data_IF_811509133349
#
_entry.id   IF_811509133349
#
_cell.length_a   1.000
_cell.length_b   1.000
_cell.length_c   1.000
_cell.angle_alpha   90.00
_cell.angle_beta   90.00
_cell.angle_gamma   90.00
#
_symmetry.space_group_name_H-M   'P 1'
#
loop_
_entity.id
_entity.type
_entity.pdbx_description
1 polymer ?
#
# COMPACT_ATOMS: atom_id res chain seq x y z
N UNK A 1 -26.76 -65.36 7.68
CA UNK A 1 -27.42 -65.34 8.53
C UNK A 1 -27.21 -63.73 8.57
N UNK A 2 -27.75 -63.04 7.50
CA UNK A 2 -28.96 -62.21 7.39
C UNK A 2 -28.77 -61.01 8.53
N UNK A 3 -29.05 -59.78 7.99
CA UNK A 3 -29.69 -59.36 6.89
C UNK A 3 -29.25 -57.84 6.86
N UNK A 4 -28.70 -56.95 5.97
CA UNK A 4 -29.55 -55.83 4.38
C UNK A 4 -30.13 -54.78 5.88
N UNK A 5 -30.40 -53.58 4.81
CA UNK A 5 -31.26 -52.21 4.72
C UNK A 5 -30.88 -51.39 5.93
N UNK A 6 -30.93 -50.11 5.26
CA UNK A 6 -30.87 -49.60 4.49
C UNK A 6 -31.20 -47.82 4.95
N UNK A 7 -30.64 -47.18 4.58
CA UNK A 7 -30.65 -45.48 4.31
C UNK A 7 -30.53 -44.41 3.20
N UNK A 8 -31.33 -44.46 2.25
CA UNK A 8 -31.48 -43.59 1.77
C UNK A 8 -31.85 -42.03 1.40
N UNK A 9 -31.34 -41.22 1.06
CA UNK A 9 -31.61 -40.49 0.02
C UNK A 9 -32.20 -38.56 1.44
N UNK A 10 -31.17 -37.93 1.64
CA UNK A 10 -31.49 -36.25 1.93
C UNK A 10 -30.18 -35.83 1.35
N UNK A 11 -29.45 -35.93 0.26
CA UNK A 11 -28.90 -35.26 -0.90
C UNK A 11 -28.99 -34.06 -1.28
N UNK A 12 -30.42 -34.05 -1.61
CA UNK A 12 -30.69 -33.61 -2.99
C UNK A 12 -31.71 -32.06 -2.86
N UNK A 13 -32.13 -31.50 -1.25
CA UNK A 13 -32.91 -30.71 -1.35
C UNK A 13 -32.14 -29.51 -0.73
N UNK A 14 -31.09 -29.29 -0.45
CA UNK A 14 -30.27 -28.55 0.24
C UNK A 14 -29.43 -27.56 -0.81
N UNK A 15 -28.79 -28.41 -2.04
CA UNK A 15 -28.08 -27.43 -2.72
C UNK A 15 -28.98 -27.13 -3.51
N UNK A 16 -30.18 -27.00 -3.88
CA UNK A 16 -31.23 -26.00 -4.66
C UNK A 16 -31.21 -24.69 -3.59
N UNK A 17 -31.74 -24.57 -2.49
CA UNK A 17 -32.48 -22.99 -1.74
C UNK A 17 -30.48 -22.51 -1.94
N UNK A 18 -29.56 -23.24 -1.92
CA UNK A 18 -28.97 -22.24 -1.87
C UNK A 18 -28.24 -21.27 -2.68
N UNK A 19 -28.22 -22.13 -3.97
CA UNK A 19 -28.08 -21.08 -5.11
C UNK A 19 -29.41 -20.31 -5.30
N UNK A 20 -30.76 -20.41 -5.03
CA UNK A 20 -31.73 -19.77 -5.13
C UNK A 20 -31.74 -18.42 -4.05
N UNK A 21 -30.99 -18.65 -2.62
CA UNK A 21 -30.63 -17.51 -1.83
C UNK A 21 -28.93 -16.85 -2.59
N UNK A 22 -28.49 -17.44 -2.98
CA UNK A 22 -27.27 -16.25 -3.85
C UNK A 22 -27.34 -15.64 -5.25
N UNK A 23 -28.98 -15.95 -5.58
CA UNK A 23 -29.25 -14.87 -7.09
C UNK A 23 -30.24 -14.03 -6.68
N UNK A 24 -31.27 -13.80 -5.56
CA UNK A 24 -31.92 -13.25 -4.80
C UNK A 24 -30.85 -12.01 -4.22
N UNK A 25 -29.19 -12.42 -3.75
CA UNK A 25 -28.35 -11.64 -2.98
C UNK A 25 -28.03 -11.14 -4.03
N UNK A 26 -27.92 -11.07 -5.10
CA UNK A 26 -26.91 -10.90 -6.67
C UNK A 26 -27.49 -10.03 -7.31
N UNK A 27 -29.16 -10.18 -7.28
CA UNK A 27 -30.31 -9.03 -7.88
C UNK A 27 -30.61 -7.90 -7.30
N UNK A 28 -30.64 -8.04 -5.83
CA UNK A 28 -31.30 -6.99 -5.14
C UNK A 28 -29.74 -5.71 -4.97
N UNK A 29 -28.59 -5.89 -5.30
CA UNK A 29 -27.42 -5.10 -5.68
C UNK A 29 -27.52 -4.74 -6.82
N UNK A 30 -27.61 -5.28 -7.62
CA UNK A 30 -27.77 -4.57 -9.25
C UNK A 30 -28.91 -3.99 -9.69
N UNK A 31 -29.77 -3.51 -8.83
CA UNK A 31 -31.18 -2.97 -8.57
C UNK A 31 -30.77 -1.62 -7.86
N UNK A 32 -30.43 -1.95 -6.64
CA UNK A 32 -29.63 -0.73 -5.59
C UNK A 32 -28.87 0.14 -6.57
N UNK A 33 -27.90 -0.52 -7.29
CA UNK A 33 -26.51 0.41 -7.92
C UNK A 33 -27.38 1.06 -8.40
N UNK A 34 -28.54 0.64 -9.88
CA UNK A 34 -28.82 1.31 -10.99
C UNK A 34 -29.72 2.88 -10.40
N UNK A 35 -30.76 2.54 -9.52
CA UNK A 35 -31.31 3.65 -8.71
C UNK A 35 -30.68 4.52 -8.23
N UNK A 36 -29.27 4.21 -7.38
CA UNK A 36 -28.40 4.88 -7.10
C UNK A 36 -27.92 5.95 -7.95
N UNK A 37 -27.75 5.37 -8.69
CA UNK A 37 -26.44 6.09 -10.15
C UNK A 37 -28.18 6.71 -10.88
N UNK A 38 -29.08 6.54 -10.79
CA UNK A 38 -29.82 7.49 -11.51
C UNK A 38 -30.41 8.67 -10.57
N UNK A 39 -30.54 8.53 -9.40
CA UNK A 39 -30.24 9.63 -8.20
C UNK A 39 -29.22 10.55 -8.29
N UNK A 40 -28.07 10.10 -8.24
CA UNK A 40 -27.00 11.01 -8.48
C UNK A 40 -26.57 11.40 -9.55
N UNK A 41 -27.20 11.12 -10.65
CA UNK A 41 -27.17 11.93 -12.37
C UNK A 41 -28.45 12.93 -12.17
N UNK A 42 -29.64 12.44 -11.22
CA UNK A 42 -30.28 13.94 -10.86
C UNK A 42 -30.22 14.88 -10.07
N UNK A 43 -29.51 14.50 -8.96
CA UNK A 43 -28.99 15.56 -8.36
C UNK A 43 -27.42 16.25 -8.98
N UNK A 44 -26.56 15.30 -9.48
CA UNK A 44 -25.33 16.42 -10.12
C UNK A 44 -26.19 17.42 -11.49
N UNK A 45 -27.22 17.29 -11.89
CA UNK A 45 -27.47 18.07 -13.00
C UNK A 45 -28.26 19.06 -12.84
N UNK A 46 -28.80 18.74 -11.03
CA UNK A 46 -29.86 19.86 -10.65
C UNK A 46 -29.10 20.86 -9.92
N UNK A 47 -27.34 20.32 -9.59
CA UNK A 47 -26.67 21.19 -8.63
C UNK A 47 -25.41 21.89 -9.68
N UNK A 48 -24.69 20.71 -10.60
CA UNK A 48 -23.71 21.47 -11.25
C UNK A 48 -24.08 20.96 -12.85
N UNK A 49 -24.79 21.65 -13.45
CA UNK A 49 -25.30 21.22 -15.01
C UNK A 49 -24.17 20.71 -15.97
N UNK A 50 -24.20 19.87 -16.29
CA UNK A 50 -23.23 19.89 -17.53
C UNK A 50 -21.52 20.05 -16.92
N UNK A 51 -21.68 19.61 -16.02
CA UNK A 51 -20.14 19.39 -14.99
C UNK A 51 -20.02 18.30 -14.75
N UNK A 52 -21.02 17.62 -14.07
CA UNK A 52 -20.35 16.26 -13.50
C UNK A 52 -20.98 15.16 -14.37
N UNK A 53 -20.17 13.94 -14.84
CA UNK A 53 -20.72 13.15 -15.52
C UNK A 53 -20.29 11.86 -14.98
N UNK A 54 -21.39 11.16 -14.95
CA UNK A 54 -21.48 9.49 -13.83
C UNK A 54 -20.22 8.52 -14.50
N UNK A 55 -19.37 8.18 -14.08
CA UNK A 55 -18.40 7.40 -14.79
C UNK A 55 -19.23 5.97 -14.27
N UNK A 56 -19.19 5.87 -13.08
CA UNK A 56 -19.52 4.36 -12.68
C UNK A 56 -20.07 4.89 -11.28
N UNK A 57 -21.05 3.21 -10.95
CA UNK A 57 -21.21 2.94 -9.57
C UNK A 57 -21.08 1.90 -9.39
N UNK A 58 -20.83 1.89 -7.98
CA UNK A 58 -20.24 0.54 -7.62
C UNK A 58 -20.95 0.16 -5.94
N UNK A 59 -21.45 -1.01 -5.66
CA UNK A 59 -22.80 -1.07 -4.30
C UNK A 59 -21.50 -1.33 -3.28
N UNK A 60 -22.15 -0.45 -2.13
CA UNK A 60 -21.33 -0.49 -0.62
C UNK A 60 -21.08 -1.71 0.03
N UNK A 61 -22.53 -3.25 -0.68
CA UNK A 61 -22.47 -3.98 0.59
C UNK A 61 -21.12 -4.64 -0.14
N UNK A 62 -20.62 -5.71 1.57
CA UNK A 62 -22.15 -6.17 2.91
C UNK A 62 -21.99 -4.66 3.84
N UNK A 63 -20.99 -3.82 3.77
CA UNK A 63 -19.79 -3.38 5.12
C UNK A 63 -21.28 -2.11 5.10
N UNK A 64 -21.88 -1.21 3.84
CA UNK A 64 -23.54 -0.53 4.23
C UNK A 64 -24.11 -0.52 2.93
N UNK A 65 -25.47 0.09 3.40
CA UNK A 65 -25.99 0.10 1.86
C UNK A 65 -26.15 0.96 1.04
N UNK A 66 -26.77 1.14 0.08
CA UNK A 66 -26.50 2.05 -0.87
C UNK A 66 -24.75 1.68 -1.94
N UNK A 67 -24.77 3.32 -2.43
CA UNK A 67 -23.55 2.91 -3.73
C UNK A 67 -22.63 3.99 -3.44
N UNK A 68 -21.39 3.24 -3.49
CA UNK A 68 -20.68 4.86 -4.15
C UNK A 68 -20.80 5.20 -6.06
N UNK A 69 -20.88 6.48 -6.19
CA UNK A 69 -20.73 7.17 -7.10
C UNK A 69 -19.90 7.95 -7.67
N UNK A 70 -19.06 7.30 -8.94
CA UNK A 70 -17.98 7.85 -9.02
C UNK A 70 -18.17 9.23 -10.30
N UNK A 71 -17.89 10.63 -10.44
CA UNK A 71 -18.07 11.57 -11.69
C UNK A 71 -17.01 12.03 -11.95
N UNK A 72 -16.91 11.86 -13.26
CA UNK A 72 -16.36 13.11 -14.14
C UNK A 72 -16.37 14.32 -13.80
N UNK A 73 -15.36 15.76 -13.65
CA UNK A 73 -15.82 16.82 -13.48
C UNK A 73 -15.37 17.47 -15.05
N UNK A 74 -16.34 18.43 -16.12
CA UNK A 74 -16.20 18.71 -17.37
C UNK A 74 -14.73 19.85 -17.41
N UNK A 75 -14.90 20.42 -16.70
CA UNK A 75 -13.94 21.68 -16.07
C UNK A 75 -12.87 21.08 -15.72
N UNK A 76 -12.39 19.88 -14.89
CA UNK A 76 -11.40 19.82 -14.67
C UNK A 76 -10.89 17.58 -15.02
N UNK A 77 -10.20 17.69 -15.68
CA UNK A 77 -10.24 16.37 -16.50
C UNK A 77 -9.03 15.50 -15.38
N UNK A 78 -8.19 16.14 -14.60
CA UNK A 78 -7.59 15.50 -13.24
C UNK A 78 -8.68 14.94 -12.50
N UNK A 79 -9.58 15.76 -11.77
CA UNK A 79 -10.49 15.36 -10.76
C UNK A 79 -11.47 14.20 -10.71
N UNK A 80 -11.59 13.90 -9.71
CA UNK A 80 -12.65 12.82 -9.85
C UNK A 80 -13.61 13.01 -8.44
N UNK A 81 -15.13 13.23 -8.71
CA UNK A 81 -16.23 13.30 -7.23
C UNK A 81 -16.30 11.71 -6.93
N UNK A 82 -16.39 11.23 -5.65
CA UNK A 82 -17.19 10.33 -5.15
C UNK A 82 -18.37 10.33 -4.12
N UNK A 83 -19.15 10.46 -4.71
CA UNK A 83 -20.59 10.83 -3.68
C UNK A 83 -21.13 8.89 -3.24
N UNK A 84 -21.44 8.91 -1.95
CA UNK A 84 -22.06 7.43 -1.22
C UNK A 84 -23.73 8.02 -1.37
N UNK A 85 -24.39 7.50 -1.68
CA UNK A 85 -25.73 7.86 -1.73
C UNK A 85 -26.41 6.09 -1.94
N UNK A 86 -28.06 6.27 -1.17
CA UNK A 86 -28.62 5.60 -0.98
C UNK A 86 -30.27 5.71 -1.21
N UNK A 87 -30.26 5.62 -2.50
CA UNK A 87 -31.23 6.20 -3.30
C UNK A 87 -32.80 5.98 -2.17
N UNK A 88 -32.93 4.32 -2.10
CA UNK A 88 -34.13 3.90 -1.24
C UNK A 88 -34.11 4.66 0.03
N UNK A 89 -32.99 4.96 0.72
CA UNK A 89 -33.57 5.41 2.43
C UNK A 89 -32.99 6.80 1.79
N UNK A 90 -33.10 7.39 0.76
CA UNK A 90 -32.89 9.20 0.54
C UNK A 90 -31.92 9.39 1.11
N UNK A 91 -30.63 8.90 1.30
CA UNK A 91 -29.91 9.12 2.17
C UNK A 91 -28.46 9.63 1.75
N UNK A 92 -27.46 10.60 1.78
CA UNK A 92 -26.26 10.65 1.12
C UNK A 92 -25.45 10.37 3.03
N UNK A 93 -23.96 10.04 2.50
CA UNK A 93 -22.97 9.30 3.48
C UNK A 93 -22.64 10.55 4.78
N UNK A 94 -23.04 11.90 3.87
CA UNK A 94 -22.78 13.22 5.60
C UNK A 94 -23.72 14.17 5.89
N UNK A 95 -25.00 13.73 5.64
CA UNK A 95 -26.44 14.39 5.79
C UNK A 95 -27.11 14.54 4.13
N UNK A 96 -27.59 15.92 4.45
CA UNK A 96 -28.11 16.05 3.12
C UNK A 96 -27.44 15.92 1.86
N UNK A 97 -27.71 15.22 0.88
CA UNK A 97 -27.49 14.80 -0.57
C UNK A 97 -26.58 16.17 -1.16
N UNK A 98 -27.64 17.20 -1.21
CA UNK A 98 -27.01 18.38 -2.28
C UNK A 98 -25.47 18.58 -1.32
N UNK A 99 -25.53 19.30 0.05
CA UNK A 99 -24.50 19.13 0.42
C UNK A 99 -23.31 18.16 0.54
N UNK A 100 -23.44 17.17 0.65
CA UNK A 100 -22.74 15.95 0.54
C UNK A 100 -22.00 15.97 -0.88
N UNK A 101 -22.82 16.26 -1.99
CA UNK A 101 -22.24 16.49 -3.00
C UNK A 101 -21.27 17.55 -3.64
N UNK A 102 -21.80 18.69 -2.93
CA UNK A 102 -20.82 19.98 -2.61
C UNK A 102 -19.21 20.05 -1.97
N UNK A 103 -19.50 18.66 -0.68
CA UNK A 103 -18.21 18.62 -0.37
C UNK A 103 -17.54 17.54 -1.02
N UNK A 104 -18.12 16.84 -1.43
CA UNK A 104 -17.35 15.95 -2.60
C UNK A 104 -16.87 16.52 -3.69
N UNK A 105 -17.47 17.54 -4.41
CA UNK A 105 -16.91 18.23 -5.35
C UNK A 105 -16.02 18.60 -5.12
N UNK A 106 -15.39 19.76 -3.86
CA UNK A 106 -14.21 20.12 -3.13
C UNK A 106 -13.58 19.21 -2.92
N UNK A 107 -13.71 18.48 -2.34
CA UNK A 107 -12.50 17.42 -2.15
C UNK A 107 -11.95 16.55 -3.40
N UNK A 108 -12.93 16.33 -4.72
CA UNK A 108 -11.98 15.93 -6.04
C UNK A 108 -11.56 16.57 -6.21
N UNK A 109 -12.03 18.20 -6.51
CA UNK A 109 -10.67 19.33 -7.35
C UNK A 109 -9.90 19.64 -6.39
N UNK A 110 -9.63 19.79 -4.91
CA UNK A 110 -8.42 19.40 -4.09
C UNK A 110 -7.65 18.58 -4.32
N UNK A 111 -8.14 17.08 -4.33
CA UNK A 111 -7.31 15.95 -4.91
C UNK A 111 -6.47 16.29 -6.30
N UNK A 112 -7.23 17.07 -6.96
CA UNK A 112 -6.60 16.79 -7.93
C UNK A 112 -5.46 18.11 -8.38
N UNK A 113 -5.78 19.31 -7.86
CA UNK A 113 -5.01 20.34 -7.48
C UNK A 113 -3.73 19.92 -6.51
N UNK A 114 -3.64 18.55 -5.86
CA UNK A 114 -2.42 18.11 -4.80
C UNK A 114 -1.82 17.23 -5.91
N UNK A 115 -2.42 16.72 -6.80
CA UNK A 115 -1.88 15.35 -7.82
C UNK A 115 -0.69 16.22 -8.88
N UNK A 116 -1.87 17.36 -9.33
CA UNK A 116 -1.13 18.34 -10.46
C UNK A 116 0.03 18.83 -9.48
N UNK A 117 0.14 19.11 -8.08
CA UNK A 117 1.72 19.94 -7.57
C UNK A 117 2.50 18.92 -7.21
N UNK A 118 1.73 18.12 -6.66
CA UNK A 118 3.12 16.63 -7.24
C UNK A 118 3.58 16.13 -8.23
N UNK A 119 2.83 16.16 -9.52
CA UNK A 119 3.37 16.00 -10.45
C UNK A 119 4.38 16.77 -11.00
N UNK A 120 4.08 18.20 -10.83
CA UNK A 120 4.60 19.24 -11.20
C UNK A 120 6.10 19.49 -10.53
N UNK A 121 6.02 19.08 -9.04
CA UNK A 121 7.46 19.23 -8.34
C UNK A 121 8.62 17.89 -8.82
N UNK A 122 7.76 16.41 -9.21
CA UNK A 122 8.68 15.78 -9.57
C UNK A 122 9.37 15.81 -11.09
N UNK A 123 8.26 16.18 -11.82
CA UNK A 123 8.45 16.60 -13.44
C UNK A 123 9.70 17.57 -13.46
N UNK A 124 9.85 19.29 -12.59
CA UNK A 124 10.75 20.26 -12.80
C UNK A 124 12.32 19.51 -11.62
N UNK A 125 12.24 18.43 -11.26
CA UNK A 125 13.22 17.77 -10.88
C UNK A 125 13.66 16.47 -12.02
N UNK A 126 12.98 16.30 -13.15
CA UNK A 126 13.38 15.71 -13.86
C UNK A 126 13.26 13.91 -13.35
N UNK A 127 12.05 13.87 -12.87
CA UNK A 127 11.32 12.68 -12.65
C UNK A 127 9.93 12.55 -13.17
N UNK A 128 9.72 10.89 -13.55
CA UNK A 128 8.20 10.53 -13.46
C UNK A 128 7.78 9.84 -12.92
N UNK A 129 6.69 11.00 -12.59
CA UNK A 129 5.71 10.64 -11.45
C UNK A 129 4.72 9.28 -12.06
N UNK A 130 4.83 7.88 -11.45
CA UNK A 130 4.12 6.81 -11.95
C UNK A 130 3.01 6.29 -11.61
N UNK A 131 2.64 6.54 -10.80
CA UNK A 131 1.70 6.05 -9.59
C UNK A 131 1.58 7.40 -8.35
N UNK A 132 0.26 7.24 -7.52
CA UNK A 132 0.34 7.44 -5.94
C UNK A 132 -0.92 6.47 -5.19
N UNK A 133 -0.37 6.84 -4.17
CA UNK A 133 -1.41 6.20 -2.97
C UNK A 133 -2.66 6.77 -3.31
N UNK A 134 -3.25 5.89 -2.93
CA UNK A 134 -5.10 6.52 -2.54
C UNK A 134 -5.03 8.24 -1.94
N UNK A 135 -4.92 8.15 -0.75
CA UNK A 135 -4.44 9.07 -0.07
C UNK A 135 -3.11 10.26 -0.30
N UNK A 136 -3.21 10.54 -1.72
CA UNK A 136 -1.68 11.00 -2.04
C UNK A 136 -0.56 11.29 -1.32
N UNK A 137 -0.17 10.25 -0.47
CA UNK A 137 0.37 10.42 0.81
C UNK A 137 2.22 10.05 0.41
N UNK A 138 2.15 8.57 -0.61
CA UNK A 138 3.57 8.26 -1.07
C UNK A 138 3.40 8.16 -2.78
N UNK A 139 3.83 8.78 -3.69
CA UNK A 139 4.06 8.98 -5.15
C UNK A 139 5.25 7.59 -5.10
N UNK A 140 4.79 7.32 -6.11
CA UNK A 140 5.45 5.72 -7.22
C UNK A 140 6.58 6.62 -8.32
N UNK A 141 8.02 6.61 -8.69
CA UNK A 141 8.79 7.49 -9.11
C UNK A 141 9.76 6.36 -9.66
N UNK A 142 10.02 6.80 -11.19
CA UNK A 142 11.20 5.62 -12.35
C UNK A 142 11.91 6.24 -12.01
N UNK A 143 13.12 5.81 -11.40
CA UNK A 143 14.59 5.95 -11.52
C UNK A 143 15.04 4.53 -11.03
N UNK A 144 16.02 4.44 -11.58
CA UNK A 144 17.02 3.64 -11.69
C UNK A 144 18.58 3.80 -11.26
N UNK A 145 18.77 4.07 -9.68
CA UNK A 145 19.79 4.34 -8.93
C UNK A 145 21.11 3.18 -9.18
N UNK A 146 22.11 3.71 -9.35
CA UNK A 146 23.07 2.52 -9.32
C UNK A 146 24.31 2.90 -8.19
N UNK A 147 24.98 2.56 -7.78
CA UNK A 147 25.70 2.72 -6.42
C UNK A 147 26.69 4.03 -6.21
N UNK A 148 26.94 4.12 -8.01
CA UNK A 148 27.29 5.33 -7.72
C UNK A 148 26.67 6.63 -7.72
N UNK A 149 25.50 6.30 -8.12
CA UNK A 149 24.72 7.44 -8.31
C UNK A 149 22.94 7.21 -6.69
N UNK A 150 22.96 6.64 -5.87
CA UNK A 150 22.20 6.14 -5.17
C UNK A 150 21.80 7.70 -4.23
N UNK A 151 23.22 7.61 -3.26
CA UNK A 151 23.10 8.85 -2.36
C UNK A 151 22.51 10.25 -3.19
N UNK A 152 23.04 10.41 -4.92
CA UNK A 152 22.46 11.74 -5.16
C UNK A 152 21.01 11.28 -5.87
N UNK A 153 20.82 10.47 -6.35
CA UNK A 153 19.16 10.03 -6.94
C UNK A 153 18.33 10.03 -5.28
N UNK A 154 18.67 9.21 -4.01
CA UNK A 154 17.84 9.67 -2.78
C UNK A 154 17.97 11.18 -2.72
N UNK A 155 18.68 12.33 -2.33
CA UNK A 155 18.54 13.63 -2.12
C UNK A 155 17.72 14.47 -3.10
N UNK A 156 17.83 14.09 -4.73
CA UNK A 156 17.30 14.82 -5.55
C UNK A 156 15.81 14.35 -5.38
N UNK A 157 15.41 13.04 -5.37
CA UNK A 157 13.73 13.04 -5.09
C UNK A 157 13.49 13.79 -3.65
N UNK A 158 14.13 13.94 -2.42
CA UNK A 158 14.24 14.39 -1.19
C UNK A 158 13.61 15.86 -1.81
N UNK A 159 14.32 16.42 -2.75
CA UNK A 159 14.52 17.89 -2.60
C UNK A 159 12.80 18.37 -3.43
N UNK A 160 12.53 16.57 -4.19
CA UNK A 160 11.02 16.93 -5.01
C UNK A 160 10.04 17.20 -4.06
N UNK A 161 9.98 15.81 -3.24
CA UNK A 161 9.46 15.73 -1.85
C UNK A 161 8.96 17.13 -1.02
N UNK A 162 10.62 17.25 -0.41
CA UNK A 162 10.59 19.07 -0.22
C UNK A 162 9.27 20.07 -0.89
N UNK A 163 9.23 20.19 -1.73
CA UNK A 163 9.17 21.18 -2.90
C UNK A 163 7.50 20.44 -3.12
N UNK A 164 7.02 19.03 -2.56
CA UNK A 164 5.40 18.88 -2.76
C UNK A 164 5.01 18.83 -2.01
N UNK A 165 5.35 18.07 -0.56
CA UNK A 165 5.02 17.81 0.44
C UNK A 165 4.29 18.71 1.44
N UNK A 166 2.82 18.89 1.52
CA UNK A 166 2.53 19.50 2.57
C UNK A 166 2.89 19.36 4.12
N UNK A 167 3.32 20.47 5.23
CA UNK A 167 3.61 20.13 6.28
C UNK A 167 2.78 19.06 7.27
N UNK A 168 1.24 19.02 6.69
CA UNK A 168 0.42 18.18 7.50
C UNK A 168 -0.26 17.33 6.64
N UNK A 169 -0.41 16.40 7.24
CA UNK A 169 -1.57 15.00 6.64
C UNK A 169 -2.50 15.51 6.21
N UNK A 170 -3.90 14.89 5.95
CA UNK A 170 -5.02 14.98 5.72
C UNK A 170 -6.16 15.26 6.97
N UNK A 171 -5.30 14.62 7.70
CA UNK A 171 -6.19 14.74 9.47
C UNK A 171 -5.89 16.46 9.72
N UNK A 172 -4.66 17.11 9.55
CA UNK A 172 -4.19 17.96 9.36
C UNK A 172 -2.97 18.07 10.87
N UNK A 173 -2.73 16.48 10.83
CA UNK A 173 -1.70 16.46 11.90
C UNK A 173 -0.08 16.56 11.89
N UNK A 174 0.88 17.12 12.04
CA UNK A 174 1.81 17.23 11.21
C UNK A 174 2.52 15.61 11.09
N UNK A 175 3.03 15.71 9.46
CA UNK A 175 4.05 14.27 9.42
C UNK A 175 4.92 14.66 9.79
N UNK A 176 5.57 13.70 10.66
CA UNK A 176 7.20 12.82 10.57
C UNK A 176 7.78 12.00 9.85
N UNK A 177 7.09 11.64 8.84
CA UNK A 177 8.07 11.65 7.89
C UNK A 177 7.11 11.37 6.24
N UNK A 178 7.65 11.30 4.82
CA UNK A 178 7.29 10.89 3.73
C UNK A 178 7.78 10.19 3.13
N UNK A 179 7.23 8.69 2.52
CA UNK A 179 7.67 7.89 1.80
C UNK A 179 7.18 8.35 0.48
N UNK A 180 8.09 7.97 -0.67
CA UNK A 180 8.13 7.34 -1.77
C UNK A 180 8.70 6.18 -2.21
N UNK A 181 8.26 5.40 -3.25
CA UNK A 181 8.22 4.46 -3.92
C UNK A 181 8.81 4.51 -5.59
N UNK A 182 10.48 3.79 -5.85
CA UNK A 182 11.29 3.85 -6.36
C UNK A 182 11.22 2.67 -7.57
N UNK A 183 10.28 2.39 -8.39
CA UNK A 183 10.69 1.58 -9.78
C UNK A 183 11.45 1.58 -10.76
N UNK A 184 11.59 0.57 -11.33
CA UNK A 184 12.63 0.96 -12.41
C UNK A 184 11.75 1.21 -13.46
N UNK A 185 12.40 1.69 -14.54
CA UNK A 185 12.19 2.70 -15.80
C UNK A 185 11.42 1.75 -16.41
N UNK A 186 11.38 0.45 -16.93
CA UNK A 186 11.25 -0.51 -17.37
C UNK A 186 10.02 -1.00 -17.28
N UNK A 187 9.60 -0.92 -15.69
CA UNK A 187 8.44 -1.49 -14.94
C UNK A 187 7.71 -0.54 -15.01
N UNK A 188 7.91 1.02 -15.25
CA UNK A 188 7.10 2.30 -14.81
C UNK A 188 6.78 1.95 -16.48
N UNK A 189 7.43 1.36 -17.33
CA UNK A 189 6.69 1.46 -19.06
C UNK A 189 5.66 0.29 -19.42
N UNK A 190 6.04 -0.48 -18.50
CA UNK A 190 4.42 -1.96 -18.55
C UNK A 190 3.68 -1.74 -17.81
N UNK A 191 3.43 -0.84 -17.01
CA UNK A 191 2.34 -0.22 -16.03
C UNK A 191 1.01 -0.56 -17.43
N UNK A 192 -0.35 -0.65 -16.63
CA UNK A 192 -1.34 -0.36 -17.24
C UNK A 192 -1.54 1.19 -17.24
N UNK A 193 -1.62 1.37 -18.93
CA UNK A 193 -2.37 2.88 -19.38
C UNK A 193 -3.47 2.99 -18.70
N UNK A 194 -4.78 2.55 -17.98
CA UNK A 194 -5.40 2.73 -17.60
C UNK A 194 -6.53 3.36 -19.02
N UNK A 195 -7.86 3.72 -18.55
CA UNK A 195 -8.33 4.24 -19.23
C UNK A 195 -8.26 5.97 -19.88
N UNK A 196 -8.33 6.21 -20.95
CA UNK A 196 -7.66 7.59 -21.59
C UNK A 196 -8.63 8.31 -20.86
N UNK A 197 -10.43 8.10 -20.79
CA UNK A 197 -11.14 9.23 -20.63
C UNK A 197 -11.44 8.93 -19.21
N UNK A 198 -10.88 8.07 -18.73
CA UNK A 198 -10.91 8.27 -17.22
C UNK A 198 -10.06 9.60 -16.52
N UNK A 199 -9.87 10.33 -15.18
CA UNK A 199 -9.58 11.42 -14.72
C UNK A 199 -8.31 11.08 -14.44
N UNK A 200 -7.16 11.63 -13.90
CA UNK A 200 -6.11 11.59 -13.97
C UNK A 200 -5.79 11.03 -12.49
N UNK A 201 -6.30 11.25 -11.45
CA UNK A 201 -6.37 10.78 -9.97
C UNK A 201 -6.88 9.54 -9.99
N UNK A 202 -8.14 9.12 -10.57
CA UNK A 202 -8.47 7.79 -10.41
C UNK A 202 -7.15 6.65 -11.30
N UNK A 203 -6.62 7.27 -12.45
CA UNK A 203 -5.47 6.46 -12.92
C UNK A 203 -4.64 6.31 -12.14
N UNK A 204 -3.81 7.49 -11.42
CA UNK A 204 -2.32 7.19 -11.34
C UNK A 204 -2.88 6.88 -9.13
N UNK A 205 -4.03 6.96 -8.77
CA UNK A 205 -4.08 5.63 -7.37
C UNK A 205 -4.84 4.63 -7.89
N UNK A 206 -5.38 4.32 -9.37
CA UNK A 206 -5.44 3.03 -9.06
C UNK A 206 -4.98 1.91 -9.11
N UNK A 207 -6.04 1.04 -7.64
CA UNK A 207 -5.19 -0.18 -6.81
C UNK A 207 -4.49 -1.49 -7.84
N UNK A 208 -5.30 -1.27 -9.48
CA UNK A 208 -4.68 -2.53 -10.58
C UNK A 208 -3.11 -2.04 -10.91
N UNK A 209 -2.49 -0.56 -11.35
CA UNK A 209 -1.67 0.04 -11.28
C UNK A 209 -0.94 0.25 -10.21
N UNK A 210 -1.28 0.13 -9.08
CA UNK A 210 -0.39 0.42 -7.77
C UNK A 210 0.24 -1.48 -7.81
N UNK A 211 -0.42 -2.57 -8.01
CA UNK A 211 -0.09 -3.93 -7.36
C UNK A 211 0.10 -4.47 -9.00
N UNK A 212 0.36 -3.26 -10.03
CA UNK A 212 1.35 -3.96 -11.22
C UNK A 212 2.66 -3.32 -10.48
N UNK A 213 2.87 -2.29 -9.97
CA UNK A 213 4.27 -1.50 -9.67
C UNK A 213 5.10 -2.56 -8.41
N UNK A 214 4.00 -2.73 -7.85
CA UNK A 214 4.42 -3.60 -6.81
C UNK A 214 4.77 -5.13 -7.01
N UNK A 215 4.62 -5.53 -8.13
CA UNK A 215 4.74 -6.82 -8.29
C UNK A 215 6.53 -7.65 -8.57
N UNK A 216 7.15 -6.58 -8.33
CA UNK A 216 8.52 -6.60 -8.08
C UNK A 216 9.64 -5.86 -7.60
N UNK A 217 10.37 -6.45 -6.87
CA UNK A 217 11.38 -5.72 -5.78
C UNK A 217 11.56 -4.26 -6.40
N UNK A 218 10.96 -3.29 -5.19
CA UNK A 218 11.62 -1.64 -5.16
C UNK A 218 12.25 -0.98 -3.98
N UNK A 219 12.13 -0.08 -4.31
CA UNK A 219 13.01 0.78 -3.03
C UNK A 219 11.96 1.83 -2.63
N UNK A 220 11.34 1.32 -1.12
CA UNK A 220 10.89 2.33 -0.42
C UNK A 220 11.39 3.18 0.15
N UNK A 221 12.00 4.81 0.09
CA UNK A 221 12.32 5.55 1.07
C UNK A 221 11.96 6.13 1.99
N UNK A 222 12.14 6.61 2.82
CA UNK A 222 11.70 7.49 4.26
C UNK A 222 12.53 8.14 4.34
N UNK A 223 11.53 9.80 4.10
CA UNK A 223 12.30 11.07 4.33
C UNK A 223 11.72 11.99 5.67
N UNK A 224 12.66 12.21 6.70
CA UNK A 224 12.50 12.52 8.18
C UNK A 224 11.35 14.15 7.54
N UNK A 225 10.46 14.14 8.50
CA UNK A 225 10.24 15.98 8.19
C UNK A 225 10.65 16.76 9.40
N UNK A 226 11.32 17.32 10.05
CA UNK A 226 11.05 18.77 10.55
C UNK A 226 11.05 19.77 10.48
N UNK A 227 10.25 20.41 11.49
CA UNK A 227 9.53 21.55 11.81
C UNK A 227 8.26 21.89 10.63
N UNK A 228 7.68 20.53 10.11
CA UNK A 228 6.81 21.12 8.84
C UNK A 228 7.77 20.75 7.57
N UNK A 229 8.84 20.89 7.17
CA UNK A 229 9.60 20.76 6.16
C UNK A 229 10.50 19.28 6.29
N UNK A 230 10.49 18.90 4.95
CA UNK A 230 11.32 17.34 4.36
C UNK A 230 12.51 17.88 4.62
N UNK A 231 13.55 17.13 5.19
CA UNK A 231 15.08 17.01 5.25
C UNK A 231 15.39 15.91 3.71
N UNK A 232 15.78 16.39 3.06
CA UNK A 232 16.41 15.80 1.55
C UNK A 232 17.39 14.76 1.56
N UNK A 233 18.13 15.38 2.77
CA UNK A 233 19.51 14.57 3.10
C UNK A 233 19.00 13.50 3.90
N UNK A 234 18.19 13.63 4.92
CA UNK A 234 17.12 12.39 5.78
C UNK A 234 16.88 10.99 4.71
N UNK A 235 16.97 10.50 3.08
CA UNK A 235 16.33 9.85 2.57
C UNK A 235 16.88 8.33 2.84
N UNK A 236 16.41 7.81 3.98
CA UNK A 236 16.67 6.04 3.96
C UNK A 236 15.70 5.01 2.95
N UNK A 237 15.85 4.44 2.53
CA UNK A 237 15.78 3.38 1.19
C UNK A 237 16.04 2.30 2.14
N UNK A 238 15.01 1.09 1.89
CA UNK A 238 14.44 -0.20 2.53
C UNK A 238 13.96 -0.86 1.21
N UNK A 239 13.99 -2.15 0.85
CA UNK A 239 13.85 -2.86 -0.57
C UNK A 239 12.47 -3.56 -0.11
N UNK A 240 11.53 -3.40 -0.80
CA UNK A 240 10.45 -3.82 -0.56
C UNK A 240 10.02 -4.81 -1.77
N UNK A 241 9.50 -6.16 -1.34
CA UNK A 241 9.85 -6.88 -1.63
C UNK A 241 7.99 -7.81 -1.76
N UNK A 242 7.50 -8.61 -3.05
CA UNK A 242 6.20 -9.12 -3.48
C UNK A 242 6.29 -10.64 -2.22
N UNK A 243 5.19 -10.66 -1.98
CA UNK A 243 4.97 -11.52 -0.86
C UNK A 243 5.74 -12.96 -0.99
N UNK A 244 5.92 -13.31 -2.72
CA UNK A 244 6.55 -14.49 -2.21
C UNK A 244 8.38 -14.52 -2.69
N UNK A 245 8.80 -13.21 -3.26
CA UNK A 245 10.12 -12.85 -3.32
C UNK A 245 10.58 -12.68 -1.58
N UNK A 246 9.39 -12.37 -1.02
CA UNK A 246 9.97 -11.45 0.46
C UNK A 246 10.06 -12.93 1.24
N UNK A 247 9.42 -14.05 0.95
CA UNK A 247 9.45 -15.83 1.55
C UNK A 247 10.76 -16.05 1.43
N UNK A 248 10.85 -16.31 0.04
CA UNK A 248 12.52 -17.00 -0.30
C UNK A 248 13.43 -16.30 0.27
N UNK A 249 13.10 -14.98 0.07
CA UNK A 249 14.75 -14.25 0.29
C UNK A 249 14.61 -14.19 2.49
N UNK A 250 14.00 -13.99 2.96
CA UNK A 250 13.64 -14.18 4.35
C UNK A 250 14.60 -15.47 4.69
N UNK A 251 14.03 -16.73 4.02
CA UNK A 251 14.25 -18.06 4.34
C UNK A 251 15.77 -18.01 4.04
N UNK A 252 16.41 -17.77 2.94
CA UNK A 252 17.90 -17.58 3.27
C UNK A 252 18.74 -16.99 3.77
N UNK A 253 18.17 -15.76 3.99
CA UNK A 253 18.33 -15.11 5.09
C UNK A 253 18.90 -15.92 6.66
N UNK A 254 17.42 -16.54 6.71
CA UNK A 254 17.00 -17.26 8.19
C UNK A 254 18.02 -18.57 7.98
N UNK A 255 17.79 -19.16 6.65
CA UNK A 255 19.33 -20.49 6.66
C UNK A 255 20.53 -20.01 7.21
N UNK A 256 21.25 -19.45 6.06
CA UNK A 256 22.72 -18.30 6.45
C UNK A 256 22.83 -18.30 8.17
N UNK A 257 21.57 -17.78 8.78
CA UNK A 257 22.22 -17.34 9.81
C UNK A 257 22.30 -18.75 11.44
N UNK A 258 20.98 -19.28 10.79
CA UNK A 258 21.02 -20.77 11.64
C UNK A 258 22.40 -21.49 11.18
N UNK A 259 23.01 -21.71 10.13
CA UNK A 259 24.56 -22.47 9.55
C UNK A 259 25.22 -21.93 10.71
N UNK A 260 25.20 -20.39 10.44
CA UNK A 260 26.58 -19.45 11.24
C UNK A 260 26.42 -19.88 13.28
N UNK A 261 25.00 -19.56 13.51
CA UNK A 261 24.56 -19.65 15.12
C UNK A 261 24.72 -21.37 15.18
N UNK A 262 24.94 -22.64 14.42
CA UNK A 262 25.37 -23.86 14.96
C UNK A 262 26.42 -23.94 14.71
N UNK A 263 27.44 -23.28 14.77
CA UNK A 263 29.41 -23.79 14.71
C UNK A 263 29.44 -22.34 16.03
N UNK A 264 28.87 -21.34 16.01
CA UNK A 264 29.23 -19.88 17.23
C UNK A 264 28.48 -20.04 18.60
N UNK A 265 26.63 -20.78 18.63
CA UNK A 265 26.24 -20.81 19.64
C UNK A 265 24.97 -22.46 19.27
N UNK A 266 25.72 -23.53 19.31
CA UNK A 266 24.83 -24.86 19.09
C UNK A 266 23.59 -24.90 19.84
N UNK A 267 23.32 -24.06 20.77
CA UNK A 267 22.24 -23.89 21.38
C UNK A 267 21.11 -22.89 21.09
N UNK A 268 21.56 -22.13 20.32
CA UNK A 268 20.98 -21.08 19.60
C UNK A 268 19.95 -21.47 18.51
N UNK A 269 18.85 -20.40 18.98
CA UNK A 269 17.66 -20.67 17.69
C UNK A 269 17.06 -19.67 16.92
N UNK A 270 17.21 -19.52 15.75
CA UNK A 270 16.29 -18.15 15.22
C UNK A 270 14.95 -17.85 15.76
N UNK A 271 14.68 -16.72 15.87
CA UNK A 271 13.06 -16.71 16.21
C UNK A 271 12.34 -16.01 15.24
N UNK A 272 13.46 -14.73 14.46
CA UNK A 272 12.58 -14.57 13.31
C UNK A 272 13.57 -13.82 12.55
N UNK A 273 13.37 -13.20 11.44
CA UNK A 273 13.89 -12.90 10.49
C UNK A 273 13.50 -11.14 10.52
N UNK A 274 13.76 -10.20 10.79
CA UNK A 274 13.34 -8.95 11.06
C UNK A 274 12.74 -7.86 9.92
N UNK A 275 11.45 -7.31 9.82
CA UNK A 275 11.11 -7.00 9.07
C UNK A 275 11.59 -5.76 7.97
N UNK A 276 12.50 -5.17 8.11
CA UNK A 276 12.79 -3.73 7.35
C UNK A 276 14.57 -4.20 6.88
N UNK A 277 14.46 -4.13 5.87
CA UNK A 277 16.05 -4.84 5.36
C UNK A 277 16.68 -3.27 4.20
N UNK A 278 17.40 -2.37 5.11
CA UNK A 278 17.78 -0.98 4.84
C UNK A 278 18.77 -1.43 3.70
N UNK A 279 18.92 -0.58 3.10
CA UNK A 279 19.82 -0.24 1.83
C UNK A 279 21.32 0.17 2.48
N UNK A 280 22.27 -0.07 2.70
CA UNK A 280 23.41 -0.11 3.17
C UNK A 280 23.88 1.39 2.45
N UNK A 281 24.48 2.71 3.24
CA UNK A 281 24.59 3.74 2.54
C UNK A 281 25.39 3.86 1.21
N UNK A 282 25.44 4.58 0.45
CA UNK A 282 25.94 4.40 -1.11
C UNK A 282 25.90 2.92 -1.44
N UNK A 283 25.00 2.15 -1.37
CA UNK A 283 25.14 1.07 -2.20
C UNK A 283 23.19 0.57 -2.80
N UNK A 284 23.16 -0.04 -3.93
CA UNK A 284 21.75 -0.83 -4.09
C UNK A 284 21.87 -1.96 -3.97
N UNK A 285 22.84 -2.72 -3.69
CA UNK A 285 23.27 -4.22 -4.35
C UNK A 285 23.65 -4.44 -2.41
N UNK A 286 23.68 -3.84 -1.40
CA UNK A 286 23.36 -4.21 0.36
C UNK A 286 23.04 -3.88 0.77
N UNK A 287 22.22 -4.93 1.83
CA UNK A 287 20.91 -4.55 2.62
C UNK A 287 21.05 -4.47 4.08
N UNK A 288 21.12 -4.30 4.93
CA UNK A 288 21.45 -4.32 6.36
C UNK A 288 20.36 -4.61 6.83
N UNK A 289 20.28 -5.51 7.50
CA UNK A 289 19.54 -5.93 8.88
C UNK A 289 19.62 -6.86 9.84
N UNK A 290 18.50 -7.77 10.41
CA UNK A 290 18.42 -8.12 11.50
C UNK A 290 18.20 -9.40 11.52
N UNK A 291 18.21 -10.40 12.45
CA UNK A 291 17.45 -11.28 12.57
C UNK A 291 18.05 -12.07 14.11
N UNK A 292 16.54 -11.97 14.54
CA UNK A 292 16.52 -12.09 16.35
C UNK A 292 16.51 -13.73 16.63
N UNK A 293 17.29 -14.35 17.61
CA UNK A 293 17.52 -15.02 18.11
C UNK A 293 17.75 -15.44 19.67
N UNK A 294 17.92 -16.94 20.14
CA UNK A 294 17.48 -16.45 21.48
C UNK A 294 18.54 -17.41 21.43
N UNK A 295 19.26 -17.19 22.88
CA UNK A 295 20.34 -18.21 23.70
C UNK A 295 20.44 -20.16 23.54
N UNK A 296 19.03 -20.08 23.73
CA UNK A 296 18.82 -21.81 24.09
C UNK A 296 17.32 -21.99 23.38
N UNK A 297 16.89 -22.68 22.39
CA UNK A 297 16.35 -23.26 21.69
C UNK A 297 15.92 -24.66 21.93
N UNK A 298 14.72 -24.34 23.10
CA UNK A 298 14.10 -25.44 23.67
C UNK A 298 13.56 -26.30 24.69
N UNK A 299 13.70 -24.82 25.73
CA UNK A 299 13.23 -25.31 26.86
C UNK A 299 12.23 -25.05 27.32
N UNK A 300 11.36 -25.21 26.72
CA UNK A 300 9.75 -25.08 26.62
C UNK A 300 9.25 -23.69 26.75
N UNK A 301 9.87 -22.72 26.78
CA UNK A 301 9.47 -21.30 26.44
C UNK A 301 9.51 -21.23 24.94
N UNK A 302 8.73 -20.23 24.06
CA UNK A 302 8.99 -19.95 22.83
C UNK A 302 10.30 -18.76 22.63
N UNK A 303 11.11 -19.06 21.72
CA UNK A 303 11.96 -18.21 21.63
C UNK A 303 11.37 -17.10 20.94
N UNK A 304 11.20 -15.53 21.90
CA UNK A 304 10.03 -14.22 21.30
C UNK A 304 11.91 -13.78 20.56
N UNK A 305 13.03 -13.87 20.36
CA UNK A 305 14.28 -13.56 20.10
C UNK A 305 14.89 -12.09 20.97
N UNK A 306 15.50 -12.45 21.92
CA UNK A 306 16.03 -11.42 23.11
C UNK A 306 17.48 -10.93 22.49
N UNK A 307 18.04 -11.46 21.51
CA UNK A 307 18.95 -11.36 21.20
C UNK A 307 18.94 -10.92 19.40
N UNK A 308 19.54 -10.67 18.57
CA UNK A 308 19.84 -9.98 17.44
C UNK A 308 21.21 -10.48 16.79
N UNK A 309 21.53 -11.07 15.53
CA UNK A 309 22.51 -10.46 14.77
C UNK A 309 22.00 -9.96 13.31
N UNK A 310 23.04 -8.45 13.67
CA UNK A 310 23.10 -7.87 12.08
C UNK A 310 24.04 -8.57 11.26
N UNK A 311 23.49 -8.26 10.33
CA UNK A 311 24.42 -8.63 8.97
C UNK A 311 24.21 -7.70 7.39
N UNK A 312 24.76 -7.75 6.65
CA UNK A 312 24.69 -7.33 5.81
C UNK A 312 24.51 -8.50 4.66
N UNK A 313 23.35 -8.45 3.67
CA UNK A 313 22.97 -9.04 2.98
C UNK A 313 23.35 -8.82 0.80
N UNK A 314 22.84 -9.12 0.11
CA UNK A 314 22.32 -8.96 -0.83
C UNK A 314 21.09 -9.31 -1.31
N UNK A 315 20.71 -8.42 -2.96
CA UNK A 315 19.07 -8.70 -2.76
C UNK A 315 18.41 -9.94 -2.59
N UNK A 316 19.27 -11.11 -2.97
CA UNK A 316 19.32 -12.20 -2.83
C UNK A 316 19.00 -12.74 -1.34
N UNK A 317 19.54 -12.22 -0.62
CA UNK A 317 19.44 -12.70 0.61
C UNK A 317 20.85 -13.23 1.38
N UNK A 318 21.75 -13.74 0.44
CA UNK A 318 23.09 -14.63 0.79
C UNK A 318 24.02 -13.34 1.58
N UNK A 319 24.52 -13.11 2.37
CA UNK A 319 25.38 -12.79 3.50
C UNK A 319 26.84 -12.48 2.50
N UNK A 320 27.10 -11.26 2.89
CA UNK A 320 28.32 -10.21 2.01
C UNK A 320 29.24 -9.55 3.13
N UNK A 321 29.34 -10.16 4.41
CA UNK A 321 30.28 -9.63 5.12
C UNK A 321 29.67 -10.40 6.73
N UNK A 322 30.52 -9.82 7.89
CA UNK A 322 30.36 -10.37 8.93
C UNK A 322 29.55 -10.13 9.81
N UNK A 323 28.88 -11.46 10.42
CA UNK A 323 27.50 -11.01 11.27
C UNK A 323 28.44 -10.81 12.87
N UNK A 324 27.30 -9.66 13.38
CA UNK A 324 27.27 -9.05 14.57
C UNK A 324 26.54 -9.46 15.23
N UNK A 325 26.83 -10.32 16.67
CA UNK A 325 25.28 -10.51 17.61
C UNK A 325 25.58 -8.95 18.63
N UNK A 326 24.24 -8.69 18.82
CA UNK A 326 23.46 -7.34 19.42
C UNK A 326 22.77 -8.01 20.28
N UNK A 327 23.30 -8.07 21.79
CA UNK A 327 22.39 -8.74 22.87
C UNK A 327 21.20 -7.58 23.74
N UNK A 328 20.98 -8.68 23.98
CA UNK A 328 19.56 -7.86 24.78
C UNK A 328 18.66 -7.20 24.20
N UNK A 329 18.44 -7.00 23.02
CA UNK A 329 17.44 -6.43 22.26
C UNK A 329 16.29 -6.08 22.96
N UNK A 330 15.59 -6.38 23.37
CA UNK A 330 14.37 -6.11 24.17
C UNK A 330 14.63 -5.22 25.25
N UNK A 331 13.13 -4.03 25.48
CA UNK A 331 13.15 -3.50 26.85
C UNK A 331 12.46 -3.95 27.94
N UNK A 332 12.31 -3.40 28.61
CA UNK A 332 11.23 -3.67 29.72
C UNK A 332 10.30 -4.00 29.96
N UNK A 333 9.57 -3.73 28.88
CA UNK A 333 8.31 -3.57 28.17
C UNK A 333 7.83 -4.99 27.13
N UNK A 334 9.35 -5.71 26.73
CA UNK A 334 9.31 -6.80 25.60
C UNK A 334 9.30 -6.21 24.29
N UNK A 335 9.40 -5.07 23.63
CA UNK A 335 9.59 -4.31 22.63
C UNK A 335 11.04 -4.56 21.79
N UNK A 336 11.09 -5.09 20.85
CA UNK A 336 12.42 -4.99 20.35
C UNK A 336 12.69 -3.41 20.12
N UNK A 337 14.10 -3.18 20.29
CA UNK A 337 14.85 -2.10 20.06
C UNK A 337 16.48 -2.54 19.70
N UNK A 338 16.02 -1.96 18.17
CA UNK A 338 17.43 -2.18 17.37
C UNK A 338 18.47 -1.14 17.03
N UNK A 339 19.66 -0.61 17.19
CA UNK A 339 20.28 0.37 16.61
C UNK A 339 20.18 1.25 15.60
N UNK A 340 19.15 0.86 14.55
CA UNK A 340 18.58 2.01 13.56
C UNK A 340 17.17 1.97 13.55
N UNK A 341 16.70 2.11 14.44
CA UNK A 341 15.10 2.47 15.07
C UNK A 341 14.85 3.72 15.85
#
# INVERSE_FOLDING_TARGET
MAETWGGRVLGGLTGVLVCALALLAAGCGVVTTKSDRKRAAELAEARYPGILDVLSARTLFPATSGSEVTFSVADDPDAAVLLRIDAAAGTCDRGPCDRALDEAVERGRSRAGELRRMRAAFTDCGYELVGATPALSAPWVAAAPTNATVTRVLAEIGACVRTWSPARDENGAPRRSVTVNIVAPGLARERPAGKATSPTVLRMTDPGLLGALAKRPHYSVSYTVRDGVVDPASGRAYLSFPWEDRRAFEKTVGDAVRDWLRTTRPRAGVAMVSGLWWLAPGTVDRLEGYVLFCDEAGGGARCAGDHAVALTVDPEGNPVGDFQVIRDVRDDHGRVRLPQE
#
